data_IF_117768563551
#
_entry.id   IF_117768563551
#
_cell.length_a   1.000
_cell.length_b   1.000
_cell.length_c   1.000
_cell.angle_alpha   90.00
_cell.angle_beta   90.00
_cell.angle_gamma   90.00
#
_symmetry.space_group_name_H-M   'P 1'
#
loop_
_entity.id
_entity.type
_entity.pdbx_description
1 polymer ?
#
# COMPACT_ATOMS: atom_id res chain seq x y z
N UNK A 1 -25.65 33.80 -32.07
CA UNK A 1 -25.79 32.29 -32.06
C UNK A 1 -24.35 31.50 -32.58
N UNK A 2 -23.82 31.08 -31.31
CA UNK A 2 -23.78 30.32 -30.34
C UNK A 2 -24.20 29.08 -30.51
N UNK A 3 -23.59 28.29 -31.04
CA UNK A 3 -23.67 26.41 -31.60
C UNK A 3 -21.98 26.69 -32.59
N UNK A 4 -21.39 25.03 -32.17
CA UNK A 4 -20.29 24.48 -32.26
C UNK A 4 -18.99 24.83 -31.58
N UNK A 5 -18.16 24.44 -31.71
CA UNK A 5 -16.65 24.39 -30.99
C UNK A 5 -16.94 24.02 -29.49
N UNK A 6 -17.67 23.41 -28.56
CA UNK A 6 -17.31 22.63 -27.45
C UNK A 6 -17.26 21.53 -27.49
N UNK A 7 -16.93 20.62 -28.86
CA UNK A 7 -16.91 19.08 -28.79
C UNK A 7 -15.46 18.93 -29.51
N UNK A 8 -14.20 18.97 -29.65
CA UNK A 8 -13.14 19.13 -30.50
C UNK A 8 -12.22 18.77 -29.61
N UNK A 9 -11.89 18.89 -27.92
CA UNK A 9 -10.83 19.00 -26.98
C UNK A 9 -10.61 17.48 -26.37
N UNK A 10 -11.57 16.61 -27.05
CA UNK A 10 -11.66 14.76 -26.89
C UNK A 10 -10.40 14.23 -27.88
N UNK A 11 -10.45 14.80 -29.11
CA UNK A 11 -9.29 14.25 -29.99
C UNK A 11 -7.97 14.90 -30.52
N UNK A 12 -6.94 13.55 -29.72
CA UNK A 12 -5.51 13.87 -30.65
C UNK A 12 -4.88 15.04 -30.22
N UNK A 13 -4.01 14.83 -28.93
CA UNK A 13 -3.12 15.12 -28.42
C UNK A 13 -3.06 14.24 -26.87
N UNK A 14 -2.25 13.57 -27.17
CA UNK A 14 -2.01 12.60 -27.58
C UNK A 14 -1.13 10.98 -26.93
N UNK A 15 -2.04 9.61 -27.24
CA UNK A 15 -1.51 9.03 -26.68
C UNK A 15 0.47 8.35 -27.67
N UNK A 16 0.99 9.54 -27.32
CA UNK A 16 2.67 9.30 -27.64
C UNK A 16 2.87 8.25 -26.20
N UNK A 17 3.83 7.24 -26.28
CA UNK A 17 4.39 6.71 -25.27
C UNK A 17 4.63 7.41 -24.59
N UNK A 18 4.73 7.86 -23.37
CA UNK A 18 5.40 8.26 -22.10
C UNK A 18 5.53 6.86 -21.50
N UNK A 19 6.84 6.61 -21.57
CA UNK A 19 7.25 5.44 -20.42
C UNK A 19 7.41 6.53 -19.24
N UNK A 20 5.97 6.50 -18.32
CA UNK A 20 6.50 7.39 -17.15
C UNK A 20 7.51 6.18 -16.29
N UNK A 21 8.69 6.67 -16.30
CA UNK A 21 9.37 6.51 -15.38
C UNK A 21 9.00 6.18 -13.64
N UNK A 22 8.63 4.75 -13.28
CA UNK A 22 8.32 4.80 -12.12
C UNK A 22 8.62 5.34 -11.05
N UNK A 23 8.36 6.70 -10.50
CA UNK A 23 8.39 7.79 -9.53
C UNK A 23 7.99 7.35 -8.46
N UNK A 24 7.77 5.59 -8.00
CA UNK A 24 7.09 5.35 -6.79
C UNK A 24 8.28 3.84 -6.56
N UNK A 25 9.38 4.18 -5.78
CA UNK A 25 10.32 2.35 -5.95
C UNK A 25 9.08 1.84 -4.79
N UNK A 26 8.89 0.19 -5.13
CA UNK A 26 8.73 -0.47 -4.66
C UNK A 26 9.59 -1.92 -4.33
N UNK A 27 10.91 -1.26 -4.36
CA UNK A 27 11.95 -1.94 -3.59
C UNK A 27 12.31 -1.30 -2.28
N UNK A 28 11.84 -2.03 -1.59
CA UNK A 28 11.69 -1.40 -0.04
C UNK A 28 11.91 -2.49 1.33
N UNK A 29 12.31 -1.95 2.35
CA UNK A 29 12.31 -2.26 3.69
C UNK A 29 11.94 -1.37 4.70
N UNK A 30 10.41 -1.44 5.02
CA UNK A 30 9.20 -0.43 5.93
C UNK A 30 8.95 -1.43 7.38
N UNK A 31 9.95 -0.56 8.35
CA UNK A 31 9.06 -0.54 9.87
C UNK A 31 8.31 -0.22 10.04
N UNK A 32 7.42 -0.88 10.77
CA UNK A 32 5.87 0.06 11.57
C UNK A 32 5.66 -0.50 12.68
N UNK A 33 4.74 0.81 13.33
CA UNK A 33 4.61 0.66 14.34
C UNK A 33 3.48 1.10 14.36
N UNK A 34 1.86 0.37 14.87
CA UNK A 34 0.83 1.03 15.31
C UNK A 34 0.44 1.29 16.60
N UNK A 35 -0.32 1.79 16.82
CA UNK A 35 -1.18 2.50 18.51
C UNK A 35 -2.54 1.94 18.13
N UNK A 36 -3.12 1.53 19.43
CA UNK A 36 -4.34 1.47 19.59
C UNK A 36 -5.33 -0.03 18.50
N UNK A 37 -4.76 -1.02 18.56
CA UNK A 37 -3.73 -1.68 19.63
C UNK A 37 -2.49 -1.27 19.46
N UNK A 38 -1.30 -1.89 20.10
CA UNK A 38 -0.02 -1.53 20.06
C UNK A 38 0.85 -3.22 18.83
N UNK A 39 1.06 -2.45 18.20
CA UNK A 39 1.95 -3.35 16.99
C UNK A 39 2.99 -3.23 16.29
N UNK A 40 4.10 -3.93 16.54
CA UNK A 40 5.35 -4.09 15.45
C UNK A 40 5.59 -4.65 14.29
N UNK A 41 6.08 -3.82 13.02
CA UNK A 41 5.88 -5.11 11.94
C UNK A 41 6.74 -4.22 11.39
N UNK A 42 7.61 -5.60 10.03
CA UNK A 42 8.30 -5.17 9.20
C UNK A 42 7.41 -5.34 7.71
N UNK A 43 7.75 -4.80 6.62
CA UNK A 43 7.51 -5.14 4.91
C UNK A 43 8.64 -4.94 4.20
N UNK A 44 8.76 -6.17 3.76
CA UNK A 44 9.61 -6.30 2.38
C UNK A 44 9.01 -6.43 1.11
N UNK A 45 9.49 -5.30 0.08
CA UNK A 45 9.00 -5.24 -1.08
C UNK A 45 10.20 -5.69 -2.34
N UNK A 46 10.45 -6.44 -3.06
CA UNK A 46 10.97 -6.57 -4.27
C UNK A 46 10.40 -6.24 -5.51
N UNK A 47 10.40 -5.73 -6.21
CA UNK A 47 10.47 -6.16 -8.10
C UNK A 47 10.98 -7.39 -8.82
N UNK A 48 9.54 -7.85 -9.15
CA UNK A 48 9.57 -9.28 -9.82
C UNK A 48 10.20 -8.38 -11.35
N UNK A 49 9.02 -7.49 -11.75
CA UNK A 49 9.35 -7.14 -12.95
C UNK A 49 8.92 -5.09 -12.62
N UNK A 50 8.97 -4.28 -14.33
CA UNK A 50 8.63 -2.64 -13.89
C UNK A 50 7.78 -2.89 -13.34
N UNK A 51 6.49 -3.59 -13.54
CA UNK A 51 5.07 -3.44 -12.99
C UNK A 51 4.26 -4.03 -12.15
N UNK A 52 5.59 -5.20 -11.05
CA UNK A 52 5.09 -6.37 -10.29
C UNK A 52 6.13 -6.59 -9.27
N UNK A 53 5.92 -6.69 -7.86
CA UNK A 53 6.70 -6.73 -7.05
C UNK A 53 6.39 -7.70 -6.04
N UNK A 54 7.01 -8.98 -5.22
CA UNK A 54 7.21 -9.70 -4.95
C UNK A 54 6.85 -8.52 -3.20
N UNK A 55 5.72 -9.18 -2.21
CA UNK A 55 5.64 -8.48 -0.83
C UNK A 55 5.96 -9.32 0.19
N UNK A 56 6.03 -9.52 1.30
CA UNK A 56 6.23 -9.94 2.58
C UNK A 56 5.99 -9.24 3.32
N UNK A 57 5.75 -9.15 4.88
CA UNK A 57 5.51 -8.65 5.79
C UNK A 57 4.80 -9.43 6.98
N UNK A 58 5.87 -9.38 7.74
CA UNK A 58 5.53 -9.61 9.45
C UNK A 58 5.10 -8.66 10.51
N UNK A 59 3.74 -8.52 10.63
CA UNK A 59 3.13 -7.91 11.90
C UNK A 59 3.16 -8.64 13.15
N UNK A 60 3.54 -8.28 14.33
CA UNK A 60 3.14 -8.36 15.78
C UNK A 60 2.52 -7.87 16.65
N UNK A 61 1.26 -8.62 17.29
CA UNK A 61 0.78 -7.86 18.47
C UNK A 61 1.43 -8.45 20.07
N UNK A 62 1.97 -7.19 20.30
CA UNK A 62 2.94 -8.08 21.61
C UNK A 62 2.50 -8.62 22.95
N UNK A 63 1.41 -8.61 22.59
CA UNK A 63 0.32 -9.32 23.62
C UNK A 63 -0.35 -10.48 23.39
N UNK A 64 -0.90 -10.92 22.17
CA UNK A 64 -1.66 -11.94 21.34
C UNK A 64 -1.25 -12.82 20.43
N UNK A 65 -1.10 -12.09 19.22
CA UNK A 65 -1.07 -12.84 17.78
C UNK A 65 0.01 -12.61 16.95
N UNK A 66 0.41 -13.22 16.18
CA UNK A 66 1.21 -13.29 14.75
C UNK A 66 1.03 -13.45 13.42
N UNK A 67 1.18 -12.20 12.51
CA UNK A 67 0.34 -12.05 11.43
C UNK A 67 1.55 -12.39 10.25
N UNK A 68 1.70 -13.39 9.66
CA UNK A 68 2.78 -13.23 8.74
C UNK A 68 2.07 -13.48 7.33
N UNK A 69 2.13 -12.04 6.60
CA UNK A 69 1.54 -12.28 4.98
C UNK A 69 2.78 -12.32 3.58
N UNK A 70 2.22 -12.91 3.06
CA UNK A 70 3.19 -12.86 1.62
C UNK A 70 2.49 -12.98 0.39
N UNK A 71 3.13 -12.86 -1.04
CA UNK A 71 2.32 -12.27 -2.33
C UNK A 71 2.84 -11.55 -2.84
N UNK A 72 1.84 -10.97 -3.92
CA UNK A 72 2.10 -10.17 -4.94
C UNK A 72 1.89 -8.74 -5.38
N UNK A 73 2.38 -7.82 -5.04
CA UNK A 73 1.54 -6.57 -5.90
C UNK A 73 2.42 -6.37 -7.16
N UNK A 74 0.99 -5.06 -7.78
CA UNK A 74 1.47 -5.14 -8.92
C UNK A 74 1.17 -3.37 -9.21
N UNK A 75 1.62 -2.42 -9.69
CA UNK A 75 1.62 -0.91 -10.51
C UNK A 75 1.72 -0.15 -11.35
N UNK A 76 1.23 0.71 -11.87
CA UNK A 76 0.33 1.07 -12.72
C UNK A 76 0.54 2.47 -12.98
N UNK A 77 1.79 3.54 -13.24
CA UNK A 77 1.60 4.67 -13.36
C UNK A 77 1.37 5.90 -14.32
N UNK A 78 0.21 6.34 -13.56
CA UNK A 78 -1.16 7.02 -14.51
C UNK A 78 -0.42 8.15 -14.89
N UNK A 79 0.20 8.79 -14.07
CA UNK A 79 1.13 9.94 -14.85
C UNK A 79 2.37 10.27 -13.46
N UNK A 80 3.58 11.36 -14.01
CA UNK A 80 4.52 11.59 -13.19
C UNK A 80 4.19 11.89 -11.51
N UNK A 81 2.97 12.27 -11.33
CA UNK A 81 2.87 12.67 -10.08
C UNK A 81 1.72 11.33 -9.24
N UNK A 82 0.92 10.78 -9.98
CA UNK A 82 -0.06 9.29 -9.66
C UNK A 82 0.32 8.05 -10.00
N UNK A 83 0.36 6.84 -9.11
CA UNK A 83 0.34 5.38 -9.36
C UNK A 83 -0.80 5.13 -8.95
N UNK A 84 -1.23 3.84 -9.34
CA UNK A 84 -1.97 2.80 -9.13
C UNK A 84 -1.66 1.40 -8.96
N UNK A 85 -1.95 1.04 -7.72
CA UNK A 85 -1.14 0.20 -7.33
C UNK A 85 -2.11 -0.64 -6.89
N UNK A 86 -1.94 -2.77 -6.81
CA UNK A 86 -2.74 -3.65 -5.84
C UNK A 86 -1.80 -4.62 -5.41
N UNK A 87 -2.28 -5.27 -4.19
CA UNK A 87 -1.70 -6.59 -3.73
C UNK A 87 -2.44 -7.71 -3.61
N UNK A 88 -2.40 -8.86 -3.74
CA UNK A 88 -2.25 -9.97 -3.40
C UNK A 88 -1.78 -10.64 -2.37
N UNK A 89 -1.99 -10.45 -1.03
CA UNK A 89 -1.58 -11.29 0.06
C UNK A 89 -2.29 -11.96 0.51
N UNK A 90 -1.19 -13.35 1.11
CA UNK A 90 -1.80 -14.88 1.63
C UNK A 90 -1.34 -14.78 2.87
N UNK A 91 -2.45 -14.39 4.11
CA UNK A 91 -2.28 -14.06 5.33
C UNK A 91 -2.00 -15.42 6.14
N UNK A 92 -1.00 -16.22 7.13
CA UNK A 92 -1.14 -16.72 7.35
C UNK A 92 -1.15 -16.43 9.22
N UNK A 93 -2.05 -16.80 9.97
CA UNK A 93 -1.94 -16.19 11.25
C UNK A 93 -1.44 -17.16 12.15
N UNK A 94 -1.15 -17.85 13.23
CA UNK A 94 -0.83 -18.50 14.08
C UNK A 94 -1.11 -18.24 15.68
N UNK A 95 -2.43 -18.74 15.91
CA UNK A 95 -3.25 -18.61 16.96
C UNK A 95 -2.72 -19.52 18.48
N UNK A 96 -2.23 -18.81 19.78
CA UNK A 96 -2.00 -19.97 20.05
C UNK A 96 -2.83 -20.80 20.92
N UNK A 97 -2.59 -22.37 20.85
CA UNK A 97 -3.23 -23.59 21.04
C UNK A 97 -4.69 -23.44 22.11
N UNK A 98 -4.93 -22.53 22.79
CA UNK A 98 -5.37 -22.64 23.87
C UNK A 98 -7.26 -22.03 23.56
N UNK A 99 -7.51 -21.46 22.47
CA UNK A 99 -8.66 -20.78 21.86
C UNK A 99 -8.97 -22.47 20.52
N UNK A 100 -10.38 -22.49 20.53
CA UNK A 100 -11.09 -23.50 19.72
C UNK A 100 -10.93 -22.73 18.29
N UNK A 101 -10.12 -21.91 17.66
CA UNK A 101 -10.22 -21.21 16.16
C UNK A 101 -8.84 -22.23 15.28
N UNK A 102 -9.82 -22.85 14.41
CA UNK A 102 -8.83 -23.37 13.38
C UNK A 102 -7.55 -22.30 12.65
N UNK A 103 -6.56 -22.84 12.17
CA UNK A 103 -5.45 -21.83 11.30
C UNK A 103 -6.52 -21.65 10.14
N UNK A 104 -6.43 -20.14 10.18
CA UNK A 104 -7.12 -19.57 8.94
C UNK A 104 -6.27 -19.12 8.10
N UNK A 105 -6.00 -19.41 6.74
CA UNK A 105 -5.43 -18.76 5.85
C UNK A 105 -6.27 -17.73 5.08
N UNK A 106 -6.20 -16.44 5.29
CA UNK A 106 -6.67 -15.38 4.82
C UNK A 106 -6.10 -14.52 3.43
N UNK A 107 -6.86 -14.10 2.79
CA UNK A 107 -6.57 -13.51 1.35
C UNK A 107 -7.02 -11.96 1.63
N UNK A 108 -6.36 -11.32 2.01
CA UNK A 108 -6.04 -9.62 1.35
C UNK A 108 -5.98 -9.17 -0.23
N UNK A 109 -6.69 -8.75 -0.41
CA UNK A 109 -6.58 -8.15 -1.84
C UNK A 109 -6.91 -6.82 -1.79
N UNK A 110 -6.50 -5.96 -2.13
CA UNK A 110 -6.39 -4.15 -1.88
C UNK A 110 -5.77 -3.74 -3.05
N UNK A 111 -6.58 -2.63 -3.66
CA UNK A 111 -6.01 -1.66 -4.61
C UNK A 111 -5.93 0.28 -3.64
N UNK A 112 -4.76 0.49 -4.29
CA UNK A 112 -4.38 1.37 -4.02
C UNK A 112 -3.70 2.56 -4.64
N UNK A 113 -3.54 4.06 -4.38
CA UNK A 113 -3.29 5.46 -5.38
C UNK A 113 -2.27 5.66 -4.48
N UNK A 114 -1.13 6.41 -5.06
CA UNK A 114 -0.33 7.23 -4.22
C UNK A 114 -0.18 8.30 -5.32
N UNK A 115 -0.08 9.73 -4.32
CA UNK A 115 0.00 10.97 -5.36
C UNK A 115 0.94 11.73 -4.60
N UNK A 116 1.83 12.20 -5.35
CA UNK A 116 2.79 13.26 -4.89
C UNK A 116 2.26 14.55 -4.67
N UNK A 117 2.20 15.28 -3.69
CA UNK A 117 1.70 16.33 -3.00
C UNK A 117 2.60 17.57 -3.26
N UNK A 118 3.94 17.39 -2.81
CA UNK A 118 5.23 17.44 -3.21
C UNK A 118 6.22 17.45 -3.48
N UNK A 119 7.02 17.71 -4.00
CA UNK A 119 8.76 16.66 -4.13
C UNK A 119 9.07 16.07 -2.80
N UNK A 120 8.51 15.87 -1.48
CA UNK A 120 8.65 15.30 -0.69
C UNK A 120 8.23 15.10 0.30
N UNK A 121 6.48 14.85 -0.33
CA UNK A 121 5.33 14.72 0.33
C UNK A 121 3.96 13.84 -0.91
N UNK A 122 4.76 12.20 -0.42
CA UNK A 122 3.53 11.28 -0.41
C UNK A 122 2.22 11.43 0.33
N UNK A 123 1.13 11.46 -0.60
CA UNK A 123 -0.38 11.25 -0.23
C UNK A 123 -0.39 9.84 -0.61
N UNK A 124 -0.81 8.57 0.48
CA UNK A 124 -1.29 7.11 0.07
C UNK A 124 -2.91 7.39 0.17
N UNK A 125 -3.32 6.30 -0.39
CA UNK A 125 -5.12 5.73 0.21
C UNK A 125 -4.75 4.34 -0.71
N UNK A 126 -5.81 3.29 0.35
CA UNK A 126 -5.15 1.81 0.35
C UNK A 126 -6.98 1.80 0.34
N UNK A 127 -7.82 0.75 -0.15
CA UNK A 127 -8.94 -0.12 -0.12
C UNK A 127 -9.10 -1.46 -0.47
N UNK A 128 -9.93 -2.35 0.17
CA UNK A 128 -9.12 -3.66 0.17
C UNK A 128 -10.36 -4.59 1.11
N UNK A 129 -10.43 -5.66 0.51
CA UNK A 129 -11.18 -7.00 1.03
C UNK A 129 -10.04 -7.70 2.03
N UNK A 130 -10.00 -8.36 3.42
CA UNK A 130 -9.50 -9.34 4.11
C UNK A 130 -10.62 -10.26 4.34
N UNK A 131 -10.77 -11.21 3.29
CA UNK A 131 -11.85 -12.12 3.41
C UNK A 131 -12.96 -11.13 3.97
N UNK A 132 -14.36 -11.69 4.88
CA UNK A 132 -15.51 -10.83 4.94
C UNK A 132 -14.76 -9.24 5.44
N UNK A 133 -13.79 -9.08 5.84
CA UNK A 133 -13.80 -7.79 6.54
C UNK A 133 -13.18 -6.44 5.76
N UNK A 134 -13.13 -5.34 5.77
CA UNK A 134 -12.81 -4.26 4.83
C UNK A 134 -11.64 -3.60 5.22
N UNK A 135 -10.52 -3.34 4.40
CA UNK A 135 -9.25 -2.80 5.06
C UNK A 135 -9.40 -1.27 4.24
N UNK A 136 -8.91 -0.27 5.24
CA UNK A 136 -9.23 0.85 4.23
C UNK A 136 -7.77 1.65 5.26
N UNK A 137 -6.32 2.19 4.46
CA UNK A 137 -5.71 2.89 4.82
C UNK A 137 -5.62 4.13 4.18
N UNK A 138 -5.39 5.53 5.15
CA UNK A 138 -5.25 6.41 4.26
C UNK A 138 -3.97 7.60 5.23
N UNK A 139 -3.10 7.69 4.69
CA UNK A 139 -1.86 8.95 5.30
C UNK A 139 -0.88 9.62 4.11
N UNK A 140 -0.09 9.91 4.65
CA UNK A 140 0.89 10.92 4.11
C UNK A 140 2.76 10.16 4.66
N UNK A 141 3.12 10.25 3.36
CA UNK A 141 4.57 10.11 3.74
C UNK A 141 5.59 10.93 3.34
N UNK A 142 6.60 11.47 4.50
CA UNK A 142 7.77 12.11 3.74
C UNK A 142 9.28 11.67 3.74
N UNK A 143 9.89 12.05 2.21
CA UNK A 143 10.62 11.65 1.95
C UNK A 143 11.58 12.91 1.91
N UNK A 144 12.87 12.28 2.81
CA UNK A 144 13.77 12.85 3.90
C UNK A 144 14.99 12.96 2.98
N UNK A 145 14.96 11.85 2.02
CA UNK A 145 15.99 11.48 1.12
C UNK A 145 15.51 10.97 -0.23
N UNK A 146 16.20 10.48 -1.05
CA UNK A 146 15.80 9.43 -2.04
C UNK A 146 15.48 7.79 -1.52
N UNK A 147 15.92 7.48 -0.10
CA UNK A 147 16.61 6.73 0.40
C UNK A 147 15.75 6.29 1.19
N UNK A 148 15.69 7.45 2.26
CA UNK A 148 14.46 7.44 3.56
C UNK A 148 13.61 8.11 3.59
N UNK A 149 12.02 7.42 3.62
CA UNK A 149 11.12 8.31 4.13
C UNK A 149 10.25 7.63 5.07
N UNK A 150 9.42 8.51 5.76
CA UNK A 150 8.70 8.56 7.02
C UNK A 150 7.22 8.53 6.72
N UNK A 151 6.67 7.76 7.18
CA UNK A 151 4.71 7.69 7.08
C UNK A 151 4.30 7.89 8.38
N UNK A 152 2.96 8.43 8.65
CA UNK A 152 1.89 8.84 9.35
C UNK A 152 0.66 8.35 8.01
N UNK A 153 -0.23 7.31 8.97
CA UNK A 153 -1.10 6.39 8.00
C UNK A 153 -2.32 6.15 9.37
N UNK A 154 -3.53 6.19 8.84
CA UNK A 154 -4.73 5.89 9.84
C UNK A 154 -4.78 4.45 8.85
N UNK A 155 -4.98 3.17 9.64
CA UNK A 155 -4.93 1.87 9.01
C UNK A 155 -6.29 1.15 9.81
N UNK A 156 -7.33 0.37 9.26
CA UNK A 156 -8.12 -0.03 9.46
C UNK A 156 -7.74 -1.69 8.96
N UNK A 157 -7.50 -2.37 9.43
CA UNK A 157 -7.38 -3.77 8.92
C UNK A 157 -9.10 -4.75 8.99
N UNK A 158 -10.02 -4.21 9.43
CA UNK A 158 -11.08 -5.27 9.73
C UNK A 158 -11.20 -5.90 11.14
N UNK A 159 -10.12 -6.70 11.44
CA UNK A 159 -9.72 -7.15 12.29
C UNK A 159 -9.47 -6.76 13.40
N UNK A 160 -8.75 -5.37 13.55
CA UNK A 160 -8.20 -4.45 15.02
C UNK A 160 -8.84 -3.46 14.93
N UNK A 161 -9.99 -2.95 14.30
CA UNK A 161 -10.17 -1.34 13.99
C UNK A 161 -9.77 -0.34 13.68
N UNK A 162 -9.98 0.78 14.02
CA UNK A 162 -8.82 2.18 13.66
C UNK A 162 -7.96 2.53 14.58
N UNK A 163 -6.59 2.11 13.64
CA UNK A 163 -5.26 2.74 14.32
C UNK A 163 -5.22 3.74 13.69
N UNK A 164 -3.61 3.74 14.83
CA UNK A 164 -2.83 5.02 13.61
C UNK A 164 -1.65 4.52 13.61
N UNK A 165 -1.07 5.10 12.77
CA UNK A 165 0.38 3.91 12.42
C UNK A 165 1.46 4.55 11.54
N UNK A 166 2.55 4.78 12.41
CA UNK A 166 3.75 5.37 11.76
C UNK A 166 4.85 4.25 11.13
N UNK A 167 5.22 4.73 10.21
CA UNK A 167 6.69 3.46 9.71
C UNK A 167 7.61 4.44 8.94
N UNK A 168 8.97 3.73 9.26
CA UNK A 168 10.18 4.13 8.60
C UNK A 168 10.74 3.57 7.38
N UNK A 169 10.62 3.83 5.80
CA UNK A 169 11.07 2.94 4.93
C UNK A 169 12.07 3.24 4.04
N UNK A 170 12.94 2.61 4.22
CA UNK A 170 14.46 1.82 3.57
C UNK A 170 14.39 1.71 2.03
N UNK A 171 14.45 2.49 1.42
CA UNK A 171 14.02 2.11 -0.14
C UNK A 171 15.81 2.11 -1.07
N UNK A 172 15.89 1.02 -1.85
CA UNK A 172 16.63 0.51 -2.71
C UNK A 172 16.72 -0.01 -4.29
#
# INVERSE_FOLDING_TARGET
>A
MKKLIIASAIACAGFTGIANANNFNYNFMEVRTAVNPEMVGVEGSMFLTENSHLVARIDTQFEDDSDIAAGIGFNGPVNQFADVYGQLLLHYVDFPDDSHRDNDTQIEMNIGVRLWLTDQIEATGRLGRNDDASVVHAGVRFHSTEQLSLSAEMRNNGLYGPQATMSVRFQY
#
